data_IF_813660963081
#
_entry.id   IF_813660963081
#
_cell.length_a   1.000
_cell.length_b   1.000
_cell.length_c   1.000
_cell.angle_alpha   90.00
_cell.angle_beta   90.00
_cell.angle_gamma   90.00
#
_symmetry.space_group_name_H-M   'P 1'
#
loop_
_entity.id
_entity.type
_entity.pdbx_description
1 polymer ?
#
# COMPACT_ATOMS: atom_id res chain seq x y z
N UNK A 1 38.55 2.25 -36.85
CA UNK A 1 37.50 1.52 -36.55
C UNK A 1 36.71 0.99 -37.78
N UNK A 2 36.00 0.12 -37.55
CA UNK A 2 34.91 -0.58 -38.30
C UNK A 2 34.20 -0.03 -38.72
N UNK A 3 33.46 -0.24 -40.00
CA UNK A 3 31.99 0.46 -40.14
C UNK A 3 31.19 -0.29 -39.24
N UNK A 4 31.11 -1.09 -38.23
CA UNK A 4 30.17 -1.42 -37.51
C UNK A 4 30.14 -1.27 -35.89
N UNK A 5 31.95 -0.32 -36.03
CA UNK A 5 32.12 0.39 -34.50
C UNK A 5 31.46 1.59 -34.57
N UNK A 6 31.34 2.46 -35.75
CA UNK A 6 30.65 3.81 -35.99
C UNK A 6 28.94 3.49 -35.53
N UNK A 7 28.44 2.44 -36.20
CA UNK A 7 27.17 2.27 -36.14
C UNK A 7 26.66 1.74 -34.72
N UNK A 8 27.10 1.15 -34.05
CA UNK A 8 27.19 0.78 -32.60
C UNK A 8 27.30 2.03 -31.90
N UNK A 9 28.37 2.75 -31.97
CA UNK A 9 28.41 4.12 -31.16
C UNK A 9 27.33 4.95 -32.16
N UNK A 10 26.82 5.49 -32.90
CA UNK A 10 25.74 5.61 -33.21
C UNK A 10 24.45 5.43 -32.51
N UNK A 11 24.33 4.05 -32.75
CA UNK A 11 23.11 3.10 -31.54
C UNK A 11 23.16 3.72 -30.15
N UNK A 12 24.17 3.53 -29.66
CA UNK A 12 24.37 4.00 -28.28
C UNK A 12 23.75 5.19 -28.22
N UNK A 13 24.04 6.53 -28.89
CA UNK A 13 23.73 7.58 -28.79
C UNK A 13 21.91 7.62 -29.00
N UNK A 14 21.75 7.50 -29.90
CA UNK A 14 20.22 7.05 -30.55
C UNK A 14 19.84 6.50 -29.18
N UNK A 15 20.00 5.30 -28.51
CA UNK A 15 19.22 4.67 -27.22
C UNK A 15 19.49 5.75 -25.90
N UNK A 16 20.44 6.45 -26.03
CA UNK A 16 19.73 7.59 -24.95
C UNK A 16 18.92 8.79 -25.14
N UNK A 17 19.54 8.84 -26.14
CA UNK A 17 18.53 10.31 -26.88
C UNK A 17 17.20 10.06 -26.43
N UNK A 18 16.26 8.78 -27.02
CA UNK A 18 15.27 7.81 -26.86
C UNK A 18 14.93 7.43 -25.33
N UNK A 19 15.79 7.57 -24.45
CA UNK A 19 15.62 7.29 -22.95
C UNK A 19 15.66 6.03 -22.95
N UNK A 20 16.00 4.71 -23.50
CA UNK A 20 15.60 3.47 -23.79
C UNK A 20 17.24 2.44 -23.15
N UNK A 21 17.71 2.68 -21.73
CA UNK A 21 18.66 2.60 -21.02
C UNK A 21 18.80 0.91 -21.03
N UNK A 22 17.31 -0.54 -20.87
CA UNK A 22 17.54 -1.64 -20.96
C UNK A 22 17.85 -2.07 -22.24
N UNK A 23 17.67 -1.23 -23.59
CA UNK A 23 17.75 -2.05 -24.74
C UNK A 23 19.60 -1.60 -24.97
N UNK A 24 19.88 -0.19 -24.08
CA UNK A 24 21.56 -0.05 -24.56
C UNK A 24 22.51 -0.98 -24.05
N UNK A 25 21.82 -1.36 -22.70
CA UNK A 25 22.65 -2.06 -21.92
C UNK A 25 22.91 -3.87 -22.46
N UNK A 26 21.68 -3.54 -23.17
CA UNK A 26 21.43 -5.48 -23.44
C UNK A 26 21.65 -5.69 -25.08
N UNK A 27 21.50 -4.75 -25.73
CA UNK A 27 21.89 -4.50 -27.49
C UNK A 27 22.56 -5.84 -27.81
N UNK A 28 23.75 -5.46 -27.77
CA UNK A 28 25.00 -6.34 -27.82
C UNK A 28 25.10 -7.68 -27.58
N UNK A 29 24.91 -7.94 -26.08
CA UNK A 29 24.77 -9.51 -25.85
C UNK A 29 23.53 -10.35 -26.44
N UNK A 30 22.25 -9.43 -26.94
CA UNK A 30 21.31 -9.70 -27.78
C UNK A 30 21.29 -9.90 -29.22
N UNK A 31 22.21 -9.10 -29.72
CA UNK A 31 22.79 -9.35 -30.93
C UNK A 31 23.55 -10.56 -31.60
N UNK A 32 24.58 -10.73 -30.56
CA UNK A 32 25.16 -11.91 -30.55
C UNK A 32 24.64 -12.86 -30.69
N UNK A 33 23.27 -13.43 -29.45
CA UNK A 33 22.74 -14.47 -29.65
C UNK A 33 21.73 -14.56 -30.52
N UNK A 34 21.46 -13.57 -31.03
CA UNK A 34 20.52 -13.11 -32.62
C UNK A 34 21.19 -14.54 -33.55
N UNK A 35 22.71 -13.60 -33.43
CA UNK A 35 23.51 -14.13 -34.88
C UNK A 35 23.76 -15.95 -34.58
N UNK A 36 23.85 -16.03 -33.03
CA UNK A 36 24.25 -17.72 -32.73
C UNK A 36 22.66 -18.74 -33.35
N UNK A 37 22.14 -17.74 -33.00
CA UNK A 37 20.46 -18.82 -33.23
C UNK A 37 19.97 -18.53 -34.15
N UNK A 38 20.18 -17.89 -34.97
CA UNK A 38 19.72 -17.42 -36.34
C UNK A 38 18.25 -16.63 -36.25
N UNK A 39 18.20 -16.14 -35.05
CA UNK A 39 17.12 -14.87 -34.83
C UNK A 39 16.53 -13.79 -36.52
N UNK A 40 15.55 -14.23 -36.42
CA UNK A 40 14.85 -12.99 -37.71
C UNK A 40 14.94 -11.58 -36.79
N UNK A 41 14.71 -10.57 -37.51
CA UNK A 41 15.19 -9.30 -36.83
C UNK A 41 13.74 -8.77 -36.02
N UNK A 42 13.04 -9.13 -36.16
CA UNK A 42 11.42 -9.15 -35.28
C UNK A 42 11.64 -9.82 -34.77
N UNK A 43 12.03 -10.96 -34.00
CA UNK A 43 12.45 -11.45 -33.11
C UNK A 43 13.20 -10.74 -31.56
N UNK A 44 14.54 -10.38 -32.61
CA UNK A 44 15.53 -9.53 -31.53
C UNK A 44 14.85 -8.29 -30.95
N UNK A 45 13.90 -7.45 -32.14
CA UNK A 45 13.58 -6.57 -31.64
C UNK A 45 12.57 -6.46 -30.79
N UNK A 46 11.42 -7.75 -30.93
CA UNK A 46 10.64 -7.91 -29.26
C UNK A 46 11.19 -7.93 -28.08
N UNK A 47 12.23 -8.87 -28.44
CA UNK A 47 13.25 -9.53 -27.24
C UNK A 47 13.87 -8.37 -26.11
N UNK A 48 14.41 -7.58 -27.50
CA UNK A 48 14.55 -5.71 -26.29
C UNK A 48 13.79 -4.91 -25.99
N UNK A 49 12.78 -4.99 -26.71
CA UNK A 49 11.34 -3.96 -26.01
C UNK A 49 10.21 -4.65 -25.08
N UNK A 50 10.38 -6.08 -24.98
CA UNK A 50 10.17 -6.88 -24.18
C UNK A 50 10.90 -6.62 -22.50
N UNK A 51 11.92 -6.49 -22.54
CA UNK A 51 12.84 -6.14 -21.47
C UNK A 51 13.13 -4.77 -21.16
N UNK A 52 13.07 -3.45 -22.15
CA UNK A 52 12.90 -2.22 -21.71
C UNK A 52 11.43 -1.98 -21.23
N UNK A 53 10.24 -2.74 -21.42
CA UNK A 53 9.39 -2.30 -20.63
C UNK A 53 8.87 -3.01 -19.38
N UNK A 54 9.93 -4.27 -19.32
CA UNK A 54 10.02 -4.73 -17.97
C UNK A 54 10.56 -3.71 -16.62
N UNK A 55 11.50 -3.09 -17.22
CA UNK A 55 12.89 -2.87 -16.71
C UNK A 55 11.98 -1.38 -16.92
N UNK A 56 10.90 -0.76 -16.94
CA UNK A 56 10.56 0.43 -16.53
C UNK A 56 9.47 0.33 -15.53
N UNK A 57 8.40 -0.89 -16.00
CA UNK A 57 7.42 -1.43 -15.14
C UNK A 57 8.30 -1.41 -13.74
N UNK A 58 9.25 -1.89 -13.45
CA UNK A 58 10.39 -2.09 -12.13
C UNK A 58 10.39 -0.98 -11.84
N UNK A 59 10.91 0.13 -12.52
CA UNK A 59 11.24 1.03 -11.55
C UNK A 59 9.97 2.03 -11.58
N UNK A 60 9.14 2.25 -12.35
CA UNK A 60 7.44 3.03 -11.58
C UNK A 60 7.04 1.83 -10.79
N UNK A 61 7.10 0.70 -10.37
CA UNK A 61 6.56 0.06 -8.70
C UNK A 61 7.63 0.74 -8.13
N UNK A 62 9.13 0.52 -8.19
CA UNK A 62 9.84 0.51 -6.70
C UNK A 62 9.84 2.07 -6.29
N UNK A 63 9.74 3.07 -7.36
CA UNK A 63 9.76 4.44 -7.23
C UNK A 63 8.12 4.31 -6.54
N UNK A 64 6.93 4.19 -6.92
CA UNK A 64 5.60 4.35 -6.45
C UNK A 64 5.73 3.47 -4.88
N UNK A 65 6.70 2.41 -4.53
CA UNK A 65 6.69 1.99 -3.49
C UNK A 65 6.96 2.85 -2.22
N UNK A 66 8.62 3.39 -3.26
CA UNK A 66 9.24 4.40 -1.84
C UNK A 66 8.63 5.87 -1.62
N UNK A 67 7.21 5.95 -2.31
CA UNK A 67 6.65 7.11 -2.24
C UNK A 67 5.24 7.02 -1.17
N UNK A 68 5.16 5.59 -1.07
CA UNK A 68 3.78 5.06 -0.65
C UNK A 68 3.48 5.23 0.96
N UNK A 69 4.89 5.02 1.47
CA UNK A 69 5.47 4.91 3.08
C UNK A 69 4.48 3.65 3.70
N UNK A 70 4.35 3.16 2.77
CA UNK A 70 3.89 1.53 3.40
C UNK A 70 4.28 0.86 4.27
N UNK A 71 3.67 0.41 5.51
CA UNK A 71 4.40 -0.25 6.56
C UNK A 71 5.40 -1.46 5.91
N UNK A 72 6.43 -1.68 6.83
CA UNK A 72 7.89 -2.77 5.86
C UNK A 72 6.98 -4.34 6.21
N UNK A 73 7.46 -5.10 5.11
CA UNK A 73 7.26 -6.37 5.50
C UNK A 73 5.49 -7.02 5.58
N UNK A 74 4.82 -6.00 4.70
CA UNK A 74 3.04 -6.39 5.21
C UNK A 74 2.75 -6.28 4.09
N UNK A 75 3.05 -7.94 3.56
CA UNK A 75 2.01 -7.79 2.20
C UNK A 75 0.74 -9.19 2.26
N UNK A 76 0.01 -9.15 1.46
CA UNK A 76 -1.06 -10.38 1.39
C UNK A 76 -0.29 -11.95 1.47
N UNK A 77 0.97 -12.12 1.60
CA UNK A 77 1.61 -13.42 1.67
C UNK A 77 1.76 -13.51 2.65
N UNK A 78 2.49 -12.49 3.45
CA UNK A 78 2.96 -12.36 5.33
C UNK A 78 1.73 -12.22 5.85
N UNK A 79 0.11 -11.86 5.40
CA UNK A 79 -1.55 -11.83 6.30
C UNK A 79 -1.72 -13.37 6.58
N UNK A 80 -2.05 -13.72 7.71
CA UNK A 80 -2.59 -14.78 7.94
C UNK A 80 -4.53 -14.77 7.77
N UNK A 81 -4.58 -14.77 6.85
CA UNK A 81 -6.05 -15.36 6.30
C UNK A 81 -6.95 -15.96 7.44
N UNK A 82 -5.95 -17.32 8.00
CA UNK A 82 -6.80 -18.44 8.79
C UNK A 82 -7.08 -17.64 10.32
N UNK A 83 -6.21 -16.44 10.43
CA UNK A 83 -6.29 -15.84 12.37
C UNK A 83 -7.92 -14.62 11.78
N UNK A 84 -8.17 -14.56 10.86
CA UNK A 84 -9.31 -13.89 10.35
C UNK A 84 -10.38 -14.26 9.39
N UNK A 85 -10.74 -15.81 9.57
CA UNK A 85 -11.48 -16.44 9.18
C UNK A 85 -12.82 -15.46 8.18
N UNK A 86 -13.48 -14.74 9.02
CA UNK A 86 -14.39 -14.10 8.27
C UNK A 86 -14.32 -12.92 6.78
N UNK A 87 -12.97 -12.90 6.73
CA UNK A 87 -12.11 -12.36 5.39
C UNK A 87 -11.93 -13.24 4.43
N UNK A 88 -12.44 -13.10 3.39
CA UNK A 88 -12.40 -13.87 1.88
C UNK A 88 -10.79 -13.11 1.46
N UNK A 89 -10.03 -14.74 1.19
CA UNK A 89 -9.16 -14.05 0.68
C UNK A 89 -9.36 -13.99 -0.92
N UNK A 90 -10.31 -14.95 -1.30
CA UNK A 90 -10.45 -14.78 -2.64
C UNK A 90 -10.95 -12.78 -3.11
N UNK A 91 -11.47 -12.55 -2.11
CA UNK A 91 -12.75 -11.10 -2.28
C UNK A 91 -11.63 -10.05 -1.81
N UNK A 92 -10.20 -10.39 -1.14
CA UNK A 92 -8.92 -9.40 -0.82
C UNK A 92 -8.73 -9.48 -2.50
N UNK A 93 -8.18 -10.78 -2.91
CA UNK A 93 -7.62 -11.00 -4.19
C UNK A 93 -8.30 -10.33 -5.52
N UNK A 94 -9.48 -10.14 -5.43
CA UNK A 94 -9.94 -9.54 -6.49
C UNK A 94 -10.21 -7.97 -6.28
N UNK A 95 -9.91 -7.25 -4.88
CA UNK A 95 -10.11 -5.90 -4.68
C UNK A 95 -8.49 -5.23 -5.16
N UNK A 96 -7.42 -6.20 -5.05
CA UNK A 96 -6.25 -5.94 -5.31
C UNK A 96 -6.13 -5.41 -6.75
N UNK A 97 -6.75 -5.81 -7.49
CA UNK A 97 -6.68 -5.75 -8.99
C UNK A 97 -7.26 -4.48 -9.66
N UNK A 98 -7.54 -3.93 -8.38
CA UNK A 98 -7.99 -2.06 -8.52
C UNK A 98 -9.23 -1.36 -9.66
N UNK A 99 -8.98 -2.30 -10.57
CA UNK A 99 -10.13 -1.75 -11.74
C UNK A 99 -11.95 -1.96 -11.77
N UNK A 100 -12.30 -1.99 -10.47
CA UNK A 100 -13.43 -2.66 -10.05
C UNK A 100 -14.56 -0.97 -9.34
N UNK A 101 -13.03 -0.48 -8.74
CA UNK A 101 -13.38 0.44 -7.17
C UNK A 101 -12.24 1.89 -7.50
N UNK A 102 -10.73 1.55 -7.71
CA UNK A 102 -10.16 2.31 -7.13
C UNK A 102 -10.32 4.00 -8.83
N UNK A 103 -10.30 3.62 -9.72
CA UNK A 103 -10.92 4.70 -10.65
C UNK A 103 -12.38 5.39 -10.81
N UNK A 104 -13.05 4.73 -9.79
CA UNK A 104 -14.80 5.12 -9.62
C UNK A 104 -14.90 5.81 -8.69
N UNK A 105 -13.83 6.29 -7.32
CA UNK A 105 -13.84 6.99 -6.38
C UNK A 105 -14.56 6.00 -4.83
N UNK A 106 -14.64 4.93 -5.25
CA UNK A 106 -15.25 4.18 -4.06
C UNK A 106 -14.20 3.76 -2.97
N UNK A 107 -14.69 3.40 -1.79
CA UNK A 107 -13.72 2.99 -0.68
C UNK A 107 -13.92 1.59 -0.26
N UNK A 108 -12.97 1.97 0.92
CA UNK A 108 -12.59 0.54 1.65
C UNK A 108 -12.65 0.69 2.96
N UNK A 109 -13.37 0.34 3.96
CA UNK A 109 -13.78 0.27 5.31
C UNK A 109 -13.36 -0.65 5.95
N UNK A 110 -11.97 -0.65 6.73
CA UNK A 110 -11.18 -1.68 7.89
C UNK A 110 -11.90 -1.26 9.24
N UNK A 111 -13.15 -2.83 9.87
CA UNK A 111 -13.34 -2.31 11.19
C UNK A 111 -12.91 -3.39 12.13
N UNK A 112 -12.61 -3.23 13.46
CA UNK A 112 -12.20 -4.04 14.13
C UNK A 112 -11.54 -3.47 15.40
N UNK A 113 -11.12 -4.88 16.56
CA UNK A 113 -10.32 -4.32 17.77
C UNK A 113 -9.14 -3.92 17.48
N UNK A 114 -8.27 -3.64 18.30
CA UNK A 114 -6.91 -3.48 18.03
C UNK A 114 -6.24 -4.77 18.03
N UNK A 115 -5.13 -4.82 16.83
CA UNK A 115 -4.11 -6.01 16.68
C UNK A 115 -4.92 -7.11 16.19
N UNK A 116 -5.89 -6.85 14.99
CA UNK A 116 -6.51 -7.73 14.04
C UNK A 116 -5.91 -7.94 12.92
N UNK A 117 -5.17 -7.02 12.78
CA UNK A 117 -4.24 -6.61 11.44
C UNK A 117 -4.80 -5.93 10.51
N UNK A 118 -5.20 -5.21 10.85
CA UNK A 118 -6.21 -4.13 9.88
C UNK A 118 -5.26 -2.93 9.08
N UNK A 119 -3.97 -2.82 10.08
CA UNK A 119 -2.85 -1.72 8.85
C UNK A 119 -1.83 -2.60 8.30
N UNK A 120 -1.69 -3.80 8.39
CA UNK A 120 -1.34 -4.85 7.87
C UNK A 120 -2.48 -5.16 6.26
N UNK A 121 -3.33 -5.72 6.74
CA UNK A 121 -3.98 -5.77 5.72
C UNK A 121 -4.31 -4.20 4.65
N UNK A 122 -4.24 -3.29 5.15
CA UNK A 122 -4.34 -1.79 4.28
C UNK A 122 -3.02 -1.82 3.77
N UNK A 123 -1.76 -1.73 4.31
CA UNK A 123 -0.63 -1.98 3.90
C UNK A 123 -0.31 -2.81 2.66
N UNK A 124 -0.73 -3.93 2.73
CA UNK A 124 -1.10 -5.26 1.77
C UNK A 124 -1.83 -4.81 0.53
N UNK A 125 -2.70 -4.48 0.90
CA UNK A 125 -3.63 -4.50 -0.56
C UNK A 125 -3.13 -2.63 -0.88
N UNK A 126 -2.79 -2.24 -0.81
CA UNK A 126 -2.18 -0.42 -1.35
C UNK A 126 -0.22 -1.05 -2.24
N UNK A 127 0.22 -2.44 -1.52
CA UNK A 127 1.35 -2.82 -2.46
C UNK A 127 1.12 -3.16 -3.57
N UNK A 128 0.07 -4.29 -3.59
CA UNK A 128 -0.85 -5.11 -4.47
C UNK A 128 -0.95 -4.08 -5.48
N UNK A 129 -2.14 -3.12 -5.09
CA UNK A 129 -2.50 -1.89 -6.06
C UNK A 129 -1.20 -1.53 -6.87
N UNK A 130 -0.23 -0.77 -5.88
CA UNK A 130 1.46 -0.74 -6.77
C UNK A 130 1.65 -1.46 -7.86
N UNK A 131 1.88 -2.75 -7.76
CA UNK A 131 2.05 -3.87 -8.39
C UNK A 131 0.83 -3.34 -9.70
N UNK A 132 0.02 -3.10 -9.60
CA UNK A 132 -0.77 -3.22 -10.65
C UNK A 132 -1.11 -1.88 -10.92
N UNK A 133 -0.54 -0.92 -11.03
CA UNK A 133 0.04 0.13 -11.65
C UNK A 133 -0.31 1.58 -10.60
N UNK A 134 -1.14 1.17 -9.78
CA UNK A 134 -1.54 2.90 -9.04
C UNK A 134 -0.96 3.59 -8.15
N UNK A 135 -1.37 4.70 -7.98
CA UNK A 135 -0.26 5.34 -7.36
C UNK A 135 -1.04 5.19 -5.60
N UNK A 136 -0.12 4.54 -4.73
CA UNK A 136 -0.94 4.79 -3.32
C UNK A 136 -0.25 5.51 -2.60
N UNK A 137 -0.33 6.34 -1.16
CA UNK A 137 -0.27 6.88 -0.20
C UNK A 137 -0.35 5.76 1.45
N UNK A 138 0.10 6.06 2.37
CA UNK A 138 -0.25 5.37 2.93
C UNK A 138 0.15 6.51 4.35
N UNK A 139 -0.82 6.88 5.52
CA UNK A 139 -0.56 7.96 6.59
C UNK A 139 -1.17 7.36 7.59
N UNK A 140 -0.65 7.70 9.00
CA UNK A 140 -1.69 7.56 9.93
C UNK A 140 -2.65 8.39 10.27
N UNK A 141 -3.88 8.67 10.48
CA UNK A 141 -4.52 9.85 10.53
C UNK A 141 -4.46 10.71 11.47
N UNK A 142 -4.07 10.54 12.07
CA UNK A 142 -3.40 11.86 13.12
C UNK A 142 -2.20 13.20 12.35
N UNK A 143 -1.44 12.50 11.32
CA UNK A 143 0.14 12.83 11.11
C UNK A 143 -0.74 13.47 9.89
N UNK A 144 -1.72 13.08 9.24
CA UNK A 144 -2.21 13.97 8.02
C UNK A 144 -3.32 14.96 8.47
N UNK A 145 -3.85 14.56 9.69
CA UNK A 145 -4.31 15.92 10.16
C UNK A 145 -4.22 17.26 10.63
N UNK A 146 -2.42 16.97 10.85
CA UNK A 146 -1.47 18.10 11.72
C UNK A 146 -0.87 18.93 10.20
N UNK A 147 -0.57 17.68 9.61
CA UNK A 147 0.11 18.65 7.96
C UNK A 147 -1.19 19.36 7.31
N UNK A 148 -2.89 18.96 7.10
CA UNK A 148 -3.49 19.72 6.61
C UNK A 148 -3.93 20.98 7.57
N UNK A 149 -3.34 20.65 8.96
CA UNK A 149 -3.92 21.81 9.44
C UNK A 149 -3.01 23.10 9.68
N UNK A 150 -1.87 22.33 9.26
CA UNK A 150 -0.29 23.21 9.62
C UNK A 150 -0.68 23.97 7.80
N UNK A 151 -1.07 23.04 6.58
CA UNK A 151 -1.28 24.13 5.52
C UNK A 151 -2.72 24.75 5.37
N UNK A 152 -3.38 24.78 6.13
CA UNK A 152 -4.71 25.73 6.34
C UNK A 152 -4.01 27.13 7.30
N UNK A 153 -3.18 26.80 8.21
CA UNK A 153 -2.47 27.92 9.13
C UNK A 153 -1.51 28.97 7.84
N UNK A 154 -0.93 28.27 6.98
CA UNK A 154 -0.05 28.59 6.04
C UNK A 154 -1.14 29.09 4.70
N UNK A 155 -2.34 29.11 4.87
CA UNK A 155 -3.26 29.56 3.51
C UNK A 155 -2.53 28.80 2.16
N UNK A 156 -2.42 27.57 2.24
CA UNK A 156 -1.91 26.53 1.36
C UNK A 156 -2.69 24.99 1.80
N UNK A 157 -3.72 25.40 2.04
CA UNK A 157 -5.04 24.04 2.22
C UNK A 157 -5.10 23.00 0.96
N UNK A 158 -5.40 23.77 0.14
CA UNK A 158 -6.06 23.30 -1.30
C UNK A 158 -4.88 22.93 -2.21
N UNK A 159 -3.65 23.65 -1.75
CA UNK A 159 -2.55 23.15 -2.75
C UNK A 159 -2.04 21.58 -1.64
N UNK A 160 -2.50 21.71 -0.47
CA UNK A 160 -1.74 19.82 0.25
C UNK A 160 -2.74 19.03 -0.22
N UNK A 161 -4.36 19.40 -0.54
CA UNK A 161 -5.57 18.49 -1.07
C UNK A 161 -5.06 18.10 -2.46
N UNK A 162 -4.65 18.88 -3.12
CA UNK A 162 -4.18 18.98 -4.40
C UNK A 162 -3.06 17.91 -4.92
N UNK A 163 -2.14 17.76 -3.69
CA UNK A 163 -1.02 16.81 -3.87
C UNK A 163 -1.61 15.64 -3.30
N UNK A 164 -2.06 15.20 -2.68
CA UNK A 164 -3.13 14.31 -2.41
C UNK A 164 -3.83 13.64 -3.81
N UNK A 165 -4.70 14.76 -4.33
CA UNK A 165 -5.55 14.22 -5.43
C UNK A 165 -4.38 13.66 -6.42
N UNK A 166 -2.85 13.07 -6.39
CA UNK A 166 -1.68 12.90 -7.14
C UNK A 166 -1.78 10.83 -7.01
N UNK A 167 -2.62 10.97 -6.12
CA UNK A 167 -2.45 9.36 -5.31
C UNK A 167 -3.90 8.88 -5.83
N UNK A 168 -4.37 7.65 -6.56
CA UNK A 168 -4.92 7.38 -6.84
C UNK A 168 -6.12 6.18 -5.39
N UNK A 169 -5.44 6.30 -4.43
CA UNK A 169 -5.74 5.29 -3.03
C UNK A 169 -4.87 6.25 -2.50
N UNK A 170 -5.77 6.60 -1.20
CA UNK A 170 -5.13 7.16 0.42
C UNK A 170 -5.84 6.64 1.26
N UNK A 171 -4.26 5.97 1.76
CA UNK A 171 -4.56 4.84 2.81
C UNK A 171 -4.65 5.32 4.26
N UNK A 172 -5.92 5.87 5.11
CA UNK A 172 -6.14 6.08 6.38
C UNK A 172 -5.77 5.45 7.19
N UNK A 173 -4.72 5.13 8.15
CA UNK A 173 -4.38 4.17 9.27
C UNK A 173 -5.45 5.19 10.80
N UNK A 174 -6.12 4.60 11.37
CA UNK A 174 -6.76 4.74 12.51
C UNK A 174 -7.41 6.13 12.86
N UNK A 175 -8.80 5.84 11.92
CA UNK A 175 -9.24 6.95 12.03
C UNK A 175 -9.60 7.39 13.26
N UNK A 176 -10.19 6.72 14.06
CA UNK A 176 -10.86 6.75 15.45
C UNK A 176 -10.23 6.77 16.62
N UNK A 177 -9.12 6.90 16.57
CA UNK A 177 -7.96 6.93 17.69
C UNK A 177 -8.11 7.49 18.69
N UNK A 178 -8.13 8.94 18.54
CA UNK A 178 -8.13 9.98 19.44
C UNK A 178 -9.93 10.85 19.22
N UNK A 179 -10.12 11.31 20.48
CA UNK A 179 -11.02 12.40 19.83
C UNK A 179 -10.70 13.75 19.50
N UNK A 180 -11.05 14.22 18.21
CA UNK A 180 -10.32 15.21 17.47
C UNK A 180 -11.07 16.52 18.10
N UNK A 181 -10.46 17.73 18.24
CA UNK A 181 -11.08 19.04 18.21
C UNK A 181 -11.83 19.31 16.66
N UNK A 182 -12.57 20.56 16.81
CA UNK A 182 -13.22 21.14 15.90
C UNK A 182 -12.53 21.53 14.75
N UNK A 183 -11.31 22.11 15.01
CA UNK A 183 -10.23 22.55 13.84
C UNK A 183 -9.64 21.05 12.96
N UNK A 184 -9.69 20.19 13.89
CA UNK A 184 -9.05 18.62 13.32
C UNK A 184 -10.15 18.32 12.61
N UNK A 185 -11.14 18.13 12.85
CA UNK A 185 -12.62 17.63 12.10
C UNK A 185 -12.66 18.35 11.28
N UNK A 186 -12.62 19.54 10.90
CA UNK A 186 -12.93 19.91 9.80
C UNK A 186 -12.03 19.84 8.39
N UNK A 187 -10.74 20.01 9.31
CA UNK A 187 -9.79 19.42 7.45
C UNK A 187 -9.98 18.24 7.37
N UNK A 188 -10.39 17.22 8.24
CA UNK A 188 -10.46 15.52 7.74
C UNK A 188 -12.03 15.57 6.96
N UNK A 189 -12.38 16.63 7.42
CA UNK A 189 -14.01 17.12 6.65
C UNK A 189 -13.61 17.44 5.27
N UNK A 190 -13.12 18.34 4.88
CA UNK A 190 -12.41 19.10 3.96
C UNK A 190 -11.82 18.14 2.80
N UNK A 191 -10.87 17.24 3.14
CA UNK A 191 -10.43 15.82 2.81
C UNK A 191 -11.03 15.26 2.08
N UNK A 192 -12.25 14.13 3.32
CA UNK A 192 -13.19 13.45 2.62
C UNK A 192 -14.22 14.19 1.42
N UNK A 193 -14.84 15.12 1.69
CA UNK A 193 -15.54 16.13 1.10
C UNK A 193 -14.64 16.63 -0.62
N UNK A 194 -12.86 16.69 -0.67
CA UNK A 194 -12.79 16.77 -2.07
C UNK A 194 -12.43 15.63 -2.75
N UNK A 195 -12.37 14.44 -2.17
CA UNK A 195 -12.00 12.93 -2.46
C UNK A 195 -13.14 12.10 -3.15
N UNK A 196 -14.52 12.60 -2.40
CA UNK A 196 -15.92 12.43 -2.45
C UNK A 196 -15.80 11.85 -4.19
N UNK A 197 -15.88 10.85 -4.76
CA UNK A 197 -16.67 10.11 -5.75
C UNK A 197 -15.66 10.86 -6.89
N UNK A 198 -14.22 10.61 -6.77
CA UNK A 198 -13.25 11.53 -7.55
C UNK A 198 -12.04 10.36 -7.24
N UNK A 199 -11.88 10.09 -5.89
CA UNK A 199 -10.35 9.42 -5.59
C UNK A 199 -10.33 8.44 -4.50
N UNK A 200 -10.42 7.09 -4.17
CA UNK A 200 -10.44 6.17 -3.39
C UNK A 200 -9.84 6.52 -1.75
N UNK A 201 -10.51 6.00 -0.92
CA UNK A 201 -9.63 5.72 0.78
C UNK A 201 -9.71 4.62 0.80
N UNK A 202 -8.74 3.90 1.56
CA UNK A 202 -9.16 3.11 2.42
C UNK A 202 -8.63 3.27 3.84
N UNK A 203 -9.57 2.97 4.59
CA UNK A 203 -9.94 3.71 5.99
C UNK A 203 -9.68 2.48 7.17
N UNK A 204 -8.73 2.21 8.06
CA UNK A 204 -9.12 1.61 9.36
C UNK A 204 -9.60 1.98 10.47
N UNK A 205 -10.25 1.23 11.34
CA UNK A 205 -11.08 1.89 12.17
C UNK A 205 -11.01 0.55 13.66
N UNK A 206 -11.04 1.48 15.04
CA UNK A 206 -11.38 0.55 15.95
C UNK A 206 -12.55 0.24 16.46
N UNK A 207 -13.20 1.57 16.06
CA UNK A 207 -14.51 1.56 16.34
C UNK A 207 -15.53 1.75 14.93
N UNK A 208 -17.10 0.62 15.11
CA UNK A 208 -18.10 0.65 14.37
C UNK A 208 -18.53 2.72 13.97
N UNK A 209 -19.42 2.79 13.04
CA UNK A 209 -19.60 3.80 12.54
C UNK A 209 -20.62 4.61 13.76
N UNK A 210 -21.85 3.47 14.61
CA UNK A 210 -22.23 4.40 15.58
C UNK A 210 -21.55 5.18 16.68
N UNK A 211 -20.39 4.86 16.22
CA UNK A 211 -19.17 5.49 18.15
C UNK A 211 -18.73 6.54 17.05
N UNK A 212 -19.10 6.95 16.02
CA UNK A 212 -17.85 7.62 15.20
C UNK A 212 -18.51 9.69 15.54
N UNK A 213 -19.81 9.47 16.64
CA UNK A 213 -19.43 10.76 17.40
C UNK A 213 -18.82 11.17 18.29
N UNK A 214 -18.17 10.39 18.69
CA UNK A 214 -16.71 10.61 19.48
C UNK A 214 -15.57 11.49 18.90
N UNK A 215 -15.63 10.58 17.37
CA UNK A 215 -14.66 11.52 16.47
C UNK A 215 -14.99 13.17 16.04
N UNK A 216 -16.21 13.33 15.78
CA UNK A 216 -16.54 14.36 15.29
C UNK A 216 -17.32 14.93 16.31
N UNK A 217 -16.74 16.37 16.79
CA UNK A 217 -17.83 17.06 17.97
C UNK A 217 -19.21 17.52 17.23
N UNK A 218 -19.35 17.42 15.69
CA UNK A 218 -20.50 18.27 15.44
C UNK A 218 -21.42 16.69 14.58
N UNK A 219 -22.48 16.90 14.98
CA UNK A 219 -23.20 15.38 15.00
C UNK A 219 -23.75 15.50 13.32
N UNK A 220 -23.62 16.85 12.81
CA UNK A 220 -24.62 16.77 11.34
C UNK A 220 -23.01 16.66 10.38
N UNK A 221 -21.45 17.39 10.87
CA UNK A 221 -20.49 16.81 10.28
C UNK A 221 -19.86 15.52 9.82
N UNK A 222 -20.41 14.69 11.25
CA UNK A 222 -20.35 13.08 11.31
C UNK A 222 -21.22 12.01 10.65
N UNK A 223 -22.86 12.57 10.26
CA UNK A 223 -23.58 12.12 9.10
C UNK A 223 -23.03 12.75 8.16
N UNK A 224 -22.97 13.79 7.81
CA UNK A 224 -22.33 13.96 6.15
C UNK A 224 -20.90 13.45 5.97
N UNK A 225 -19.80 12.99 6.75
CA UNK A 225 -18.27 12.87 6.42
C UNK A 225 -18.94 11.15 6.21
N UNK A 226 -19.58 10.41 7.59
CA UNK A 226 -20.27 8.82 7.22
C UNK A 226 -20.72 8.56 5.76
N UNK A 227 -21.82 9.49 5.49
CA UNK A 227 -22.62 9.24 4.31
C UNK A 227 -21.60 9.25 3.24
N UNK A 228 -20.90 10.48 2.90
CA UNK A 228 -19.42 10.28 1.44
C UNK A 228 -19.09 9.26 1.81
N UNK A 229 -18.49 8.69 3.25
CA UNK A 229 -17.66 7.61 3.06
C UNK A 229 -18.49 6.11 3.01
N UNK A 230 -19.83 6.24 2.80
CA UNK A 230 -20.07 4.97 3.21
C UNK A 230 -21.03 4.73 1.51
N UNK A 231 -20.88 5.63 0.96
CA UNK A 231 -22.03 5.77 -0.28
C UNK A 231 -21.72 4.61 -1.44
N UNK A 232 -20.32 4.36 -1.30
CA UNK A 232 -19.70 3.68 -2.32
C UNK A 232 -18.56 2.87 -1.65
N UNK A 233 -19.23 1.96 -0.44
CA UNK A 233 -18.06 1.77 0.06
C UNK A 233 -18.10 0.15 -0.26
N UNK A 234 -16.97 -0.51 0.08
CA UNK A 234 -16.82 -1.93 1.18
C UNK A 234 -16.53 -2.09 2.26
N UNK A 235 -16.83 -2.71 3.24
CA UNK A 235 -16.78 -2.76 4.56
C UNK A 235 -15.97 -4.01 5.06
N UNK A 236 -14.98 -4.33 5.40
CA UNK A 236 -14.85 -5.46 6.26
C UNK A 236 -14.63 -5.24 7.70
N UNK A 237 -15.87 -6.43 8.58
CA UNK A 237 -15.35 -6.30 9.73
C UNK A 237 -14.50 -7.56 10.61
N UNK A 238 -13.57 -7.44 10.97
CA UNK A 238 -12.34 -7.45 11.36
C UNK A 238 -12.63 -8.26 12.90
N UNK A 239 -14.15 -9.05 13.45
CA UNK A 239 -14.66 -8.86 14.70
C UNK A 239 -13.77 -10.60 15.31
N UNK A 240 -12.20 -10.14 15.58
CA UNK A 240 -11.61 -11.77 16.07
C UNK A 240 -10.72 -11.19 17.22
N UNK A 241 -10.22 -11.71 17.83
CA UNK A 241 -9.32 -12.03 19.26
C UNK A 241 -7.70 -11.16 18.88
N UNK A 242 -7.61 -10.41 19.15
CA UNK A 242 -5.69 -9.59 18.85
C UNK A 242 -4.97 -10.56 18.35
N UNK A 243 -4.53 -10.88 17.17
CA UNK A 243 -3.75 -11.58 16.78
C UNK A 243 -1.64 -11.37 17.80
N UNK A 244 -2.09 -9.84 18.06
CA UNK A 244 -0.65 -9.41 19.19
C UNK A 244 -1.04 -10.19 20.25
N UNK A 245 -1.63 -10.58 21.03
CA UNK A 245 -2.27 -10.79 22.33
C UNK A 245 -1.75 -12.45 22.16
N UNK A 246 -2.04 -13.32 21.07
CA UNK A 246 -1.93 -14.50 20.79
C UNK A 246 -0.63 -14.88 20.69
N UNK A 247 0.23 -13.90 19.80
CA UNK A 247 1.36 -14.12 19.67
C UNK A 247 1.98 -14.19 20.91
N UNK A 248 1.73 -12.77 21.54
CA UNK A 248 2.91 -12.72 23.08
C UNK A 248 2.56 -13.96 23.99
N UNK A 249 1.47 -14.77 23.80
CA UNK A 249 1.06 -15.55 24.79
C UNK A 249 1.71 -16.99 24.29
N UNK A 250 1.80 -17.31 22.78
CA UNK A 250 2.48 -17.99 22.29
C UNK A 250 3.76 -18.28 22.64
N UNK A 251 4.35 -16.93 22.64
CA UNK A 251 5.83 -16.53 23.02
C UNK A 251 6.30 -16.77 24.29
N UNK A 252 4.97 -16.50 25.33
CA UNK A 252 5.46 -16.68 26.88
C UNK A 252 5.11 -18.31 27.33
N UNK A 253 4.52 -18.81 26.29
CA UNK A 253 4.29 -20.41 26.88
C UNK A 253 5.55 -21.25 26.07
N UNK A 254 5.99 -20.95 25.22
CA UNK A 254 7.33 -21.15 24.82
C UNK A 254 8.28 -21.13 25.87
N UNK A 255 8.46 -20.02 25.97
CA UNK A 255 9.81 -19.46 26.97
C UNK A 255 9.78 -20.03 28.07
N UNK A 256 8.61 -20.37 28.77
CA UNK A 256 8.11 -21.05 30.02
C UNK A 256 8.44 -22.80 29.99
N UNK A 257 7.97 -23.13 28.84
CA UNK A 257 8.59 -24.70 28.17
C UNK A 257 10.24 -25.05 28.25
N UNK A 258 11.06 -23.98 28.39
CA UNK A 258 12.48 -24.43 28.02
C UNK A 258 13.14 -23.91 29.38
N UNK A 259 12.29 -23.38 30.07
CA UNK A 259 13.24 -23.29 31.58
C UNK A 259 12.57 -24.38 32.60
N UNK A 260 12.41 -25.47 32.48
CA UNK A 260 11.72 -26.83 33.52
C UNK A 260 12.43 -27.86 33.05
N UNK A 261 13.25 -27.91 32.32
CA UNK A 261 14.61 -29.31 32.25
C UNK A 261 15.83 -28.78 32.61
N UNK A 262 16.20 -27.68 33.32
CA UNK A 262 17.23 -27.63 34.22
C UNK A 262 17.00 -27.89 35.26
N UNK A 263 16.37 -28.11 36.40
CA UNK A 263 16.96 -29.03 37.77
C UNK A 263 16.31 -30.26 37.94
N UNK A 264 17.23 -31.15 37.46
CA UNK A 264 17.05 -32.40 37.85
C UNK A 264 18.43 -33.41 37.91
N UNK A 265 19.28 -33.36 39.37
CA UNK A 265 20.29 -34.47 39.67
C UNK A 265 20.83 -33.91 40.11
N UNK A 266 21.45 -34.01 41.83
CA UNK A 266 22.90 -34.37 42.12
C UNK A 266 22.12 -34.72 43.74
N UNK A 267 21.57 -35.88 44.04
CA UNK A 267 21.60 -35.89 45.00
C UNK A 267 22.75 -37.34 45.07
N UNK A 268 23.79 -37.55 45.93
CA UNK A 268 24.65 -38.23 46.16
C UNK A 268 24.41 -38.85 47.77
N UNK A 269 24.48 -40.19 47.35
CA UNK A 269 24.12 -40.26 49.43
C UNK A 269 25.82 -40.73 49.90
N UNK A 270 26.40 -40.33 51.08
CA UNK A 270 26.79 -40.89 52.48
C UNK A 270 26.52 -40.61 53.70
#
# INVERSE_FOLDING_TARGET
>A
MTSSDIDAARLTLALNELRLPAIKALWPRFADQADKEGWHAARLLSALVEHELAERDRRRIERHIAQARLLPGKTLDTFDFTAVPMLSKAHVNAITAGDSWVGKGDNILLFGPPGVGKSHLSSAIGRALIENGYRVIFTRTTDLVQTLQQARRDLALESALAKLDKFDLLILDDIAYVTKDQAETSVLFELISARYERRSMLITANQPFGAWNTIFPDPAMTLAAVDRLVHHATIFEMNVESYRRKAAQKATASGRATKTDGTGDNAQPD
#
